data_IF_038495521190
#
_entry.id   IF_038495521190
#
_cell.length_a   1.000
_cell.length_b   1.000
_cell.length_c   1.000
_cell.angle_alpha   90.00
_cell.angle_beta   90.00
_cell.angle_gamma   90.00
#
_symmetry.space_group_name_H-M   'P 1'
#
loop_
_entity.id
_entity.type
_entity.pdbx_description
1 polymer ?
#
# COMPACT_ATOMS: atom_id res chain seq x y z
N UNK A 1 -7.76 9.31 -0.60
CA UNK A 1 -7.00 9.37 -0.91
C UNK A 1 -6.28 9.36 -0.27
N UNK A 2 -6.06 10.23 0.69
CA UNK A 2 -4.76 10.61 2.10
C UNK A 2 -4.43 9.41 2.92
N UNK A 3 -5.31 8.60 3.09
CA UNK A 3 -4.20 7.32 3.87
C UNK A 3 -3.64 6.54 3.07
N UNK A 4 -3.21 6.39 1.97
CA UNK A 4 -2.92 5.49 1.36
C UNK A 4 -1.51 6.49 0.92
N UNK A 5 -1.26 7.82 1.01
CA UNK A 5 0.19 8.47 1.39
C UNK A 5 0.43 8.52 2.00
N UNK A 6 -0.27 8.82 3.33
CA UNK A 6 0.33 8.36 4.69
C UNK A 6 0.88 7.30 5.01
N UNK A 7 0.26 6.18 4.25
CA UNK A 7 0.88 4.75 4.75
C UNK A 7 2.39 4.94 3.80
N UNK A 8 2.47 5.62 2.96
CA UNK A 8 3.45 5.29 2.07
C UNK A 8 5.08 6.17 2.97
N UNK A 9 4.62 7.02 3.65
CA UNK A 9 5.48 8.04 4.09
C UNK A 9 5.71 7.52 5.41
N UNK A 10 4.89 7.14 6.25
CA UNK A 10 5.01 6.39 7.67
C UNK A 10 6.02 5.13 7.61
N UNK A 11 5.82 4.33 6.21
CA UNK A 11 6.51 3.28 6.28
C UNK A 11 7.67 3.48 5.79
N UNK A 12 8.07 4.58 4.79
CA UNK A 12 9.34 5.11 4.44
C UNK A 12 10.18 5.65 5.72
N UNK A 13 9.82 6.62 6.74
CA UNK A 13 10.11 6.58 7.92
C UNK A 13 10.29 6.04 8.49
N UNK A 14 10.32 4.64 8.24
CA UNK A 14 10.64 3.25 9.70
C UNK A 14 9.47 3.09 10.74
N UNK A 15 8.38 3.74 10.74
CA UNK A 15 7.07 3.79 11.53
C UNK A 15 6.18 2.94 10.85
N UNK A 16 6.25 1.43 10.55
CA UNK A 16 5.34 0.91 10.56
C UNK A 16 3.61 -0.11 10.93
N UNK A 17 3.88 0.37 11.98
CA UNK A 17 2.74 0.69 12.67
C UNK A 17 1.96 1.23 12.52
N UNK A 18 2.09 3.05 12.33
CA UNK A 18 1.43 3.87 12.18
C UNK A 18 0.94 4.03 10.62
N UNK A 19 1.64 3.27 9.59
CA UNK A 19 1.70 3.36 8.23
C UNK A 19 0.44 2.06 8.16
N UNK A 20 0.86 0.93 8.88
CA UNK A 20 -0.21 -0.34 8.96
C UNK A 20 -1.69 0.51 9.15
N UNK A 21 -1.78 1.23 10.34
CA UNK A 21 -2.71 2.07 10.90
C UNK A 21 -3.81 3.18 9.93
N UNK A 22 -3.07 3.55 9.07
CA UNK A 22 -2.92 4.67 7.66
C UNK A 22 -3.99 3.50 6.87
N UNK A 23 -3.03 2.62 6.08
CA UNK A 23 -3.43 1.42 5.23
C UNK A 23 -4.91 0.93 5.50
N UNK A 24 -5.12 0.51 6.72
CA UNK A 24 -6.22 0.27 7.14
C UNK A 24 -7.60 1.31 6.75
N UNK A 25 -7.16 2.57 7.58
CA UNK A 25 -7.69 3.43 7.37
C UNK A 25 -8.59 3.81 6.17
N UNK A 26 -7.79 3.73 5.15
CA UNK A 26 -8.03 3.85 3.77
C UNK A 26 -8.88 3.21 2.99
N UNK A 27 -8.95 1.83 3.91
CA UNK A 27 -10.05 1.05 2.57
C UNK A 27 -11.27 0.56 3.52
N UNK A 28 -11.06 0.31 5.27
CA UNK A 28 -12.02 -0.64 6.46
C UNK A 28 -13.46 0.28 6.00
N UNK A 29 -13.09 1.93 6.52
CA UNK A 29 -14.34 2.48 6.15
C UNK A 29 -15.35 2.25 4.82
N UNK A 30 -14.53 2.31 3.69
CA UNK A 30 -15.26 2.25 2.30
C UNK A 30 -15.74 1.03 2.02
N UNK A 31 -14.81 -0.45 2.18
CA UNK A 31 -15.67 -1.52 2.04
C UNK A 31 -16.22 -1.85 2.31
N UNK A 32 -17.25 -2.62 1.25
CA UNK A 32 -18.74 -3.18 1.49
C UNK A 32 -18.49 -4.60 1.18
N UNK A 33 -19.17 -5.50 1.74
CA UNK A 33 -19.70 -6.83 1.43
C UNK A 33 -20.20 -6.91 0.07
N UNK A 34 -20.69 -8.19 -0.83
CA UNK A 34 -19.85 -9.33 -0.19
C UNK A 34 -18.11 -9.10 -0.39
N UNK A 35 -17.79 -8.51 -1.43
CA UNK A 35 -16.96 -8.92 -2.37
C UNK A 35 -15.51 -7.81 -1.95
N UNK A 36 -16.09 -7.03 -0.53
CA UNK A 36 -14.74 -5.86 -0.33
C UNK A 36 -14.67 -4.57 -1.32
N UNK A 37 -15.62 -4.59 -2.12
CA UNK A 37 -15.25 -2.97 -3.05
C UNK A 37 -14.98 -2.08 -2.40
N UNK A 38 -14.39 -0.81 -2.90
CA UNK A 38 -14.57 0.31 -1.93
C UNK A 38 -15.44 1.63 -2.79
N UNK A 39 -16.72 1.95 -1.53
CA UNK A 39 -17.34 3.45 -1.89
C UNK A 39 -16.69 4.34 -1.78
N UNK A 40 -17.00 5.33 -2.43
CA UNK A 40 -15.72 6.60 -3.06
C UNK A 40 -15.92 7.17 -1.42
N UNK A 41 -17.25 7.75 -0.31
CA UNK A 41 -17.12 7.60 0.66
C UNK A 41 -17.52 6.60 1.74
N UNK A 42 -16.78 6.72 2.98
CA UNK A 42 -17.49 5.89 4.42
C UNK A 42 -18.69 6.15 4.59
N UNK A 43 -19.51 5.07 4.69
CA UNK A 43 -20.85 4.51 4.73
C UNK A 43 -22.22 4.41 3.47
N UNK A 44 -20.93 4.86 2.38
CA UNK A 44 -21.73 5.08 1.13
C UNK A 44 -21.83 4.05 0.63
N UNK A 45 -22.99 3.92 -0.76
CA UNK A 45 -22.92 2.45 -1.42
C UNK A 45 -22.23 2.44 -2.97
N UNK A 46 -21.77 3.65 -3.07
CA UNK A 46 -21.51 4.10 -4.50
C UNK A 46 -20.92 5.41 -4.39
N UNK A 47 -19.99 5.63 -5.70
CA UNK A 47 -19.42 5.21 -6.59
C UNK A 47 -18.16 4.26 -6.09
N UNK A 48 -17.58 3.23 -7.22
CA UNK A 48 -16.51 2.90 -6.65
C UNK A 48 -15.20 3.65 -6.46
N UNK A 49 -14.43 3.82 -5.79
CA UNK A 49 -12.67 4.39 -5.38
C UNK A 49 -12.02 4.00 -6.03
N UNK A 50 -11.92 3.86 -7.12
CA UNK A 50 -10.88 3.34 -7.96
C UNK A 50 -9.56 4.37 -7.21
N UNK A 51 -9.17 5.57 -7.38
CA UNK A 51 -7.84 6.29 -6.87
C UNK A 51 -7.68 5.66 -5.69
N UNK A 52 -8.36 5.54 -4.53
CA UNK A 52 -8.03 4.85 -2.95
C UNK A 52 -7.75 3.81 -3.52
N UNK A 53 -8.59 2.87 -4.18
CA UNK A 53 -7.65 1.30 -4.60
C UNK A 53 -6.59 1.18 -4.97
N UNK A 54 -6.15 2.46 -5.98
CA UNK A 54 -4.71 2.42 -6.63
C UNK A 54 -3.66 3.11 -5.46
N UNK A 55 -4.25 3.72 -4.76
CA UNK A 55 -3.41 4.16 -3.21
C UNK A 55 -2.97 3.14 -2.31
N UNK A 56 -3.73 2.18 -2.05
CA UNK A 56 -3.20 1.14 -1.41
C UNK A 56 -2.28 0.04 -2.19
N UNK A 57 -2.55 -0.14 -3.53
CA UNK A 57 -1.25 -0.62 -4.14
C UNK A 57 0.00 -0.34 -4.22
N UNK A 58 -0.13 1.07 -4.16
CA UNK A 58 1.19 1.89 -4.45
C UNK A 58 1.51 2.10 -2.57
N UNK A 59 0.62 2.19 -1.62
CA UNK A 59 0.93 1.62 -0.53
C UNK A 59 1.91 0.36 -0.21
N UNK A 60 1.27 -0.32 -0.48
CA UNK A 60 1.85 -1.79 -0.71
C UNK A 60 3.62 -1.94 -1.09
N UNK A 61 3.95 -1.49 -2.74
CA UNK A 61 4.58 -1.30 -3.37
C UNK A 61 5.99 -0.31 -3.33
N UNK A 62 4.96 0.91 -3.10
CA UNK A 62 6.45 2.13 -2.98
C UNK A 62 6.41 2.36 -1.17
N UNK A 63 5.64 1.35 -0.08
CA UNK A 63 5.43 2.14 1.17
C UNK A 63 6.06 0.84 1.63
N UNK A 64 5.56 -0.01 2.22
CA UNK A 64 5.81 -1.54 3.17
C UNK A 64 6.91 -2.17 1.58
N UNK A 65 6.73 -2.27 0.97
CA UNK A 65 7.75 -3.00 -0.65
C UNK A 65 9.04 -1.97 -0.77
N UNK A 66 9.05 -0.55 -0.11
CA UNK A 66 10.01 0.25 -0.62
C UNK A 66 10.20 0.11 -2.13
N UNK A 67 9.71 0.16 -2.69
CA UNK A 67 9.93 0.34 -4.32
C UNK A 67 10.23 1.59 -4.53
N UNK A 68 11.22 2.05 -5.26
CA UNK A 68 10.94 3.33 -6.29
C UNK A 68 11.69 3.01 -7.20
N UNK A 69 11.01 4.01 -8.34
CA UNK A 69 11.39 4.27 -9.55
C UNK A 69 12.17 5.17 -9.78
N UNK A 70 13.37 5.11 -10.26
CA UNK A 70 14.39 5.99 -10.91
C UNK A 70 14.48 5.71 -11.77
N UNK A 71 15.13 6.92 -12.91
CA UNK A 71 15.26 6.70 -14.03
C UNK A 71 16.78 5.53 -14.36
N UNK A 72 17.40 5.15 -13.60
CA UNK A 72 18.23 4.09 -13.80
C UNK A 72 17.32 2.74 -13.49
N UNK A 73 15.92 2.52 -13.33
CA UNK A 73 14.99 1.55 -13.13
C UNK A 73 14.50 1.41 -11.54
N UNK A 74 14.08 0.72 -11.51
CA UNK A 74 13.78 0.16 -9.80
C UNK A 74 14.31 -0.56 -9.02
N UNK A 75 14.42 0.65 -8.01
CA UNK A 75 15.29 0.05 -6.63
C UNK A 75 14.26 0.14 -5.67
N UNK A 76 15.04 -0.67 -4.16
CA UNK A 76 14.63 -0.66 -2.98
C UNK A 76 15.04 -0.17 -1.97
N UNK A 77 14.36 1.31 -1.65
CA UNK A 77 14.68 1.76 -0.21
C UNK A 77 14.06 1.20 0.98
N UNK A 78 15.01 2.23 1.89
CA UNK A 78 14.66 1.75 3.44
C UNK A 78 13.41 2.12 3.48
N UNK A 79 12.31 1.22 4.30
CA UNK A 79 10.67 1.23 4.65
C UNK A 79 10.94 -0.05 5.89
N UNK A 80 9.25 0.21 6.53
CA UNK A 80 9.05 -0.92 7.66
C UNK A 80 7.97 -1.38 7.41
N UNK A 81 7.87 -3.27 7.64
CA UNK A 81 6.61 -3.59 7.63
C UNK A 81 5.88 -3.57 9.50
N UNK A 82 4.67 -3.50 9.48
CA UNK A 82 3.97 -3.54 10.72
C UNK A 82 4.90 -5.11 11.54
N UNK A 83 4.47 -5.04 12.88
CA UNK A 83 5.43 -5.82 13.38
C UNK A 83 4.79 -7.38 13.46
N UNK A 84 3.57 -7.14 13.55
CA UNK A 84 2.89 -8.39 12.91
C UNK A 84 2.89 -9.02 11.79
N UNK A 85 3.56 -8.28 10.99
CA UNK A 85 3.68 -8.67 9.64
C UNK A 85 4.88 -9.80 9.15
N UNK A 86 5.13 -10.51 8.90
CA UNK A 86 6.63 -11.74 8.89
C UNK A 86 7.44 -11.13 7.64
N UNK A 87 6.71 -10.84 6.59
CA UNK A 87 7.25 -10.69 5.15
C UNK A 87 6.46 -10.26 4.57
N UNK A 88 6.74 -9.32 3.34
CA UNK A 88 5.82 -9.06 2.09
C UNK A 88 6.43 -9.92 1.45
N UNK A 89 5.81 -10.48 0.18
CA UNK A 89 6.58 -11.08 -0.97
C UNK A 89 5.64 -10.38 -2.47
N UNK A 90 6.77 -9.15 -2.72
CA UNK A 90 6.33 -8.49 -4.38
C UNK A 90 7.03 -9.71 -5.52
N UNK A 91 5.86 -10.07 -6.51
CA UNK A 91 6.53 -10.70 -7.56
C UNK A 91 6.20 -10.11 -8.99
N UNK A 92 6.65 -10.12 -10.02
CA UNK A 92 7.09 -9.73 -11.38
C UNK A 92 7.06 -8.61 -11.77
N UNK A 93 8.03 -7.44 -10.63
CA UNK A 93 8.14 -6.79 -10.85
C UNK A 93 8.90 -5.78 -12.27
N UNK A 94 8.87 -4.99 -12.61
CA UNK A 94 9.49 -4.71 -13.74
C UNK A 94 9.92 -5.35 -15.39
N UNK A 95 10.71 -5.48 -16.00
CA UNK A 95 10.64 -5.95 -17.13
C UNK A 95 11.42 -7.54 -16.82
N UNK A 96 12.18 -7.57 -15.76
CA UNK A 96 13.17 -8.53 -15.55
C UNK A 96 11.96 -9.70 -14.68
N UNK A 97 10.87 -9.13 -14.09
CA UNK A 97 9.94 -10.05 -13.67
C UNK A 97 10.70 -10.58 -11.84
N UNK A 98 10.97 -9.21 -11.29
CA UNK A 98 12.25 -9.28 -10.10
C UNK A 98 10.71 -9.50 -9.24
N UNK A 99 11.70 -10.82 -8.30
CA UNK A 99 10.94 -10.88 -6.79
C UNK A 99 11.62 -10.00 -5.88
N UNK A 100 10.80 -9.35 -4.74
CA UNK A 100 12.00 -8.74 -3.80
C UNK A 100 10.47 -9.41 -2.63
N UNK A 101 11.48 -9.56 -1.78
CA UNK A 101 11.17 -10.19 -0.02
C UNK A 101 11.80 -9.22 1.07
N UNK A 102 10.41 -8.58 1.81
CA UNK A 102 11.10 -7.60 2.90
C UNK A 102 10.28 -8.39 4.12
N UNK A 103 11.11 -7.81 5.13
CA UNK A 103 10.87 -8.90 6.53
C UNK A 103 10.90 -7.79 7.41
#
# INVERSE_FOLDING_TARGET
MTHAIFSILYARLGDGEKAFLAFKNGYKPNALPPFGVLAESAGATNPYFATEAGGLIQAMLNGFGGLEITPSGIIQVKSKLPAQWKSLKLTGIGIDKKTYLVK
#
